data_IF_883692899887
#
_entry.id   IF_883692899887
#
_cell.length_a   1.000
_cell.length_b   1.000
_cell.length_c   1.000
_cell.angle_alpha   90.00
_cell.angle_beta   90.00
_cell.angle_gamma   90.00
#
_symmetry.space_group_name_H-M   'P 1'
#
loop_
_entity.id
_entity.type
_entity.pdbx_description
1 polymer ?
#
# COMPACT_ATOMS: atom_id res chain seq x y z
N UNK A 1 18.40 -1.84 -1.47
CA UNK A 1 17.33 -2.98 -1.84
C UNK A 1 17.18 -4.18 -2.12
N UNK A 2 18.68 -4.64 -2.97
CA UNK A 2 19.36 -5.67 -3.35
C UNK A 2 19.26 -7.23 -2.51
N UNK A 3 19.85 -6.03 -0.50
CA UNK A 3 19.72 -7.59 0.53
C UNK A 3 18.39 -7.44 0.90
N UNK A 4 17.65 -6.80 0.92
CA UNK A 4 15.83 -7.31 1.65
C UNK A 4 15.66 -8.05 0.36
N UNK A 5 15.59 -7.70 -1.20
CA UNK A 5 14.89 -8.63 -1.89
C UNK A 5 15.43 -9.80 -2.33
N UNK A 6 16.62 -10.13 -1.28
CA UNK A 6 16.74 -11.76 -1.38
C UNK A 6 15.63 -12.47 -0.25
N UNK A 7 15.26 -11.73 0.68
CA UNK A 7 14.79 -12.66 1.61
C UNK A 7 13.36 -11.93 1.59
N UNK A 8 12.70 -11.06 0.83
CA UNK A 8 11.24 -11.12 0.72
C UNK A 8 10.83 -11.69 -0.20
N UNK A 9 9.75 -12.59 -0.19
CA UNK A 9 8.62 -13.01 -1.19
C UNK A 9 7.51 -12.16 -1.86
N UNK A 10 7.18 -11.07 -0.70
CA UNK A 10 6.20 -9.75 -1.23
C UNK A 10 6.79 -8.84 -1.46
N UNK A 11 6.47 -7.99 -2.05
CA UNK A 11 6.85 -6.42 -1.86
C UNK A 11 5.39 -5.63 -1.63
N UNK A 12 4.99 -4.63 -0.69
CA UNK A 12 3.88 -3.99 -0.31
C UNK A 12 4.68 -2.21 -0.83
N UNK A 13 3.95 -1.86 -1.93
CA UNK A 13 4.54 -0.29 -2.22
C UNK A 13 3.23 0.57 -1.70
N UNK A 14 3.43 1.48 -0.52
CA UNK A 14 2.72 2.55 -0.45
C UNK A 14 3.05 3.55 -1.58
N UNK A 15 1.45 3.98 -1.87
CA UNK A 15 1.59 5.34 -2.63
C UNK A 15 0.50 6.51 -2.23
N UNK A 16 0.96 7.84 -2.72
CA UNK A 16 -0.05 8.82 -2.59
C UNK A 16 -0.31 9.29 -3.62
N UNK A 17 -1.52 10.06 -3.75
CA UNK A 17 -1.95 10.98 -4.72
C UNK A 17 -1.21 11.97 -4.92
N UNK A 18 -0.12 11.94 -5.55
CA UNK A 18 0.72 12.73 -5.57
C UNK A 18 2.01 12.60 -6.74
N UNK A 19 1.99 13.63 -7.61
CA UNK A 19 3.29 13.51 -9.09
C UNK A 19 4.28 13.19 -8.08
N UNK A 20 4.86 13.68 -7.34
CA UNK A 20 6.13 13.08 -6.88
C UNK A 20 5.91 11.81 -6.24
N UNK A 21 5.15 11.15 -5.61
CA UNK A 21 4.92 9.90 -5.14
C UNK A 21 4.36 8.96 -6.35
N UNK A 22 3.66 9.57 -7.38
CA UNK A 22 4.03 8.06 -8.56
C UNK A 22 5.30 7.99 -9.47
N UNK A 23 6.24 9.38 -9.45
CA UNK A 23 7.51 9.24 -10.11
C UNK A 23 8.27 8.71 -9.59
N UNK A 24 8.39 8.76 -7.96
CA UNK A 24 9.42 7.89 -7.39
C UNK A 24 8.63 6.43 -7.30
N UNK A 25 7.59 6.20 -7.35
CA UNK A 25 6.78 5.21 -7.63
C UNK A 25 7.29 4.62 -8.84
N UNK A 26 7.79 4.55 -9.70
CA UNK A 26 7.81 4.56 -10.86
C UNK A 26 9.38 3.65 -10.96
N UNK A 27 10.18 5.19 -10.50
CA UNK A 27 11.42 4.66 -10.79
C UNK A 27 12.28 3.35 -10.08
N UNK A 28 11.19 3.54 -8.56
CA UNK A 28 11.47 2.47 -7.60
C UNK A 28 11.10 1.07 -8.34
N UNK A 29 10.01 0.59 -9.07
CA UNK A 29 9.47 -0.48 -9.97
C UNK A 29 10.31 -0.80 -11.00
N UNK A 30 11.11 0.08 -12.14
CA UNK A 30 12.13 -0.24 -12.32
C UNK A 30 13.00 -0.42 -12.13
N UNK A 31 14.04 -0.09 -10.84
CA UNK A 31 15.05 -0.54 -10.24
C UNK A 31 14.52 -2.16 -10.02
N UNK A 32 13.56 -2.10 -9.13
CA UNK A 32 12.81 -3.63 -8.79
C UNK A 32 13.09 -4.53 -10.07
N UNK A 33 12.08 -4.14 -11.29
CA UNK A 33 12.15 -4.95 -12.25
C UNK A 33 13.69 -5.39 -13.23
N UNK A 34 14.81 -4.04 -12.78
CA UNK A 34 16.19 -4.53 -13.34
C UNK A 34 16.94 -6.08 -12.14
N UNK A 35 16.01 -5.94 -11.16
CA UNK A 35 16.55 -6.91 -10.29
C UNK A 35 16.34 -8.63 -10.47
N UNK A 36 17.59 -9.48 -10.46
CA UNK A 36 17.61 -10.52 -10.87
C UNK A 36 15.93 -11.97 -9.86
N UNK A 37 15.84 -11.11 -9.29
CA UNK A 37 14.63 -11.31 -7.88
C UNK A 37 13.69 -10.90 -8.29
N UNK A 38 13.49 -10.37 -9.64
CA UNK A 38 12.01 -9.38 -9.98
C UNK A 38 11.12 -9.95 -10.04
N UNK A 39 11.65 -11.35 -11.08
CA UNK A 39 10.46 -12.48 -11.59
C UNK A 39 9.92 -13.74 -10.08
N UNK A 40 10.77 -13.73 -9.11
CA UNK A 40 10.38 -14.31 -8.02
C UNK A 40 9.82 -13.58 -6.65
N UNK A 41 9.38 -12.46 -6.59
CA UNK A 41 8.52 -11.64 -5.90
C UNK A 41 7.45 -10.86 -6.15
N UNK A 42 5.99 -11.39 -5.54
CA UNK A 42 4.88 -10.59 -5.62
C UNK A 42 5.17 -9.05 -5.26
N UNK A 43 4.49 -7.87 -6.17
CA UNK A 43 4.59 -6.59 -5.79
C UNK A 43 3.00 -6.53 -5.98
N UNK A 44 2.64 -5.46 -4.48
CA UNK A 44 1.21 -5.21 -4.60
C UNK A 44 1.53 -3.79 -4.08
N UNK A 45 0.20 -3.09 -4.82
CA UNK A 45 0.31 -1.45 -4.77
C UNK A 45 -0.65 -1.12 -3.39
N UNK A 46 -0.74 -0.63 -2.25
CA UNK A 46 -1.37 -0.01 -1.56
C UNK A 46 -1.35 2.13 -1.59
N UNK A 47 -2.76 2.24 -1.69
CA UNK A 47 -3.05 3.66 -1.98
C UNK A 47 -3.27 4.35 -0.35
N UNK A 48 -2.55 5.25 -0.01
CA UNK A 48 -2.04 5.63 1.56
C UNK A 48 -2.60 7.02 1.14
N UNK A 49 -3.95 7.65 2.96
CA UNK A 49 -3.65 9.10 2.39
C UNK A 49 -4.92 9.27 1.96
N UNK A 50 -5.71 7.95 1.05
CA UNK A 50 -6.39 8.30 -0.20
C UNK A 50 -7.85 9.00 0.04
N UNK A 51 -8.49 10.13 -0.06
CA UNK A 51 -10.15 10.13 0.13
C UNK A 51 -10.30 9.93 -1.47
N UNK A 52 -11.20 8.81 -1.47
CA UNK A 52 -11.62 8.13 -2.48
C UNK A 52 -12.72 8.76 -3.36
N UNK A 53 -13.18 10.03 -2.86
CA UNK A 53 -13.76 11.02 -3.24
C UNK A 53 -13.40 12.07 -4.15
N UNK A 54 -11.88 12.30 -4.46
CA UNK A 54 -11.15 13.19 -5.06
C UNK A 54 -10.82 13.32 -6.05
N UNK A 55 -10.31 14.12 -7.24
CA UNK A 55 -9.68 13.96 -8.64
C UNK A 55 -8.49 13.32 -8.22
N UNK A 56 -7.98 14.05 -6.86
CA UNK A 56 -6.33 13.10 -6.56
C UNK A 56 -6.64 11.59 -6.67
N UNK A 57 -7.40 11.44 -6.23
CA UNK A 57 -7.53 9.31 -6.43
C UNK A 57 -8.03 9.33 -7.86
N UNK A 58 -8.70 9.66 -8.62
CA UNK A 58 -9.16 9.40 -9.75
C UNK A 58 -7.72 9.38 -10.73
N UNK A 59 -6.80 10.09 -10.49
CA UNK A 59 -5.25 10.32 -11.22
C UNK A 59 -4.78 9.23 -9.98
N UNK A 60 -4.72 8.80 -9.01
CA UNK A 60 -4.09 7.66 -8.70
C UNK A 60 -4.41 6.27 -9.53
N UNK A 61 -5.49 5.97 -9.50
CA UNK A 61 -6.29 5.21 -10.09
C UNK A 61 -5.56 4.66 -11.41
N UNK A 62 -5.87 5.88 -12.68
CA UNK A 62 -4.93 5.71 -13.67
C UNK A 62 -3.51 5.74 -13.84
N UNK A 63 -2.85 6.06 -12.88
CA UNK A 63 -1.49 5.60 -12.68
C UNK A 63 -1.50 4.43 -12.37
N UNK A 64 -2.03 3.89 -11.57
CA UNK A 64 -1.88 2.55 -11.33
C UNK A 64 -2.51 1.90 -12.20
N UNK A 65 -3.46 1.69 -12.88
CA UNK A 65 -3.85 1.24 -14.14
C UNK A 65 -2.77 0.92 -15.69
N UNK A 66 -1.99 1.94 -15.04
CA UNK A 66 -0.84 2.27 -15.94
C UNK A 66 0.73 1.80 -16.27
N UNK A 67 0.62 0.82 -14.62
CA UNK A 67 1.94 0.26 -13.83
C UNK A 67 1.49 -1.69 -13.83
N UNK A 68 -0.02 -1.86 -14.72
CA UNK A 68 -0.46 -3.36 -14.37
C UNK A 68 -0.12 -3.90 -13.37
N UNK A 69 0.20 -3.67 -12.04
CA UNK A 69 0.21 -4.64 -10.97
C UNK A 69 -0.85 -4.05 -9.66
N UNK A 70 -1.12 -5.02 -9.25
CA UNK A 70 -2.65 -5.23 -8.60
C UNK A 70 -2.56 -4.28 -7.08
N UNK A 71 -3.86 -3.57 -7.49
CA UNK A 71 -4.32 -2.90 -6.20
C UNK A 71 -4.70 -3.15 -5.08
N UNK A 72 -3.91 -3.12 -3.63
CA UNK A 72 -4.18 -4.12 -2.69
C UNK A 72 -5.76 -3.45 -1.48
N UNK A 73 -5.69 -1.80 -2.04
CA UNK A 73 -6.86 -1.43 -1.72
C UNK A 73 -5.91 -0.01 -1.30
N UNK A 74 -7.01 1.07 -0.67
CA UNK A 74 -6.86 2.48 -0.03
C UNK A 74 -6.96 2.48 0.84
N UNK A 75 -6.06 3.02 1.65
CA UNK A 75 -6.28 3.56 3.50
C UNK A 75 -6.06 5.23 3.31
N UNK A 76 -7.44 5.39 4.23
CA UNK A 76 -8.09 6.78 4.50
C UNK A 76 -7.13 7.38 5.80
N UNK A 77 -7.13 8.69 5.09
CA UNK A 77 -6.34 9.40 6.41
C UNK A 77 -7.57 9.59 7.63
N UNK A 78 -7.09 8.84 8.41
CA UNK A 78 -7.63 9.12 9.94
C UNK A 78 -6.98 9.15 11.10
N UNK A 79 -7.26 10.29 12.08
CA UNK A 79 -6.77 10.22 13.29
C UNK A 79 -6.57 8.70 14.17
N UNK A 80 -7.19 7.74 14.09
CA UNK A 80 -6.97 6.41 14.41
C UNK A 80 -5.56 5.67 14.64
N UNK A 81 -4.87 5.98 13.14
CA UNK A 81 -3.60 5.49 13.30
C UNK A 81 -2.80 5.75 14.12
N UNK A 82 -2.95 7.51 14.15
CA UNK A 82 -2.26 8.04 15.35
C UNK A 82 -2.13 7.81 16.51
N UNK A 83 -3.34 7.94 17.13
CA UNK A 83 -4.06 7.50 18.83
C UNK A 83 -3.26 6.37 18.43
N UNK A 84 -3.60 5.45 17.82
CA UNK A 84 -2.90 3.70 18.61
C UNK A 84 -1.20 3.47 18.45
N UNK A 85 -0.89 4.60 17.35
CA UNK A 85 0.12 4.35 17.19
C UNK A 85 0.99 5.20 19.04
N UNK A 86 0.82 6.60 19.24
CA UNK A 86 0.98 6.78 20.47
C UNK A 86 1.14 6.40 22.10
N UNK A 87 -0.29 4.88 21.86
CA UNK A 87 -0.15 3.68 22.66
C UNK A 87 0.33 3.00 22.45
N UNK A 88 1.29 2.37 21.73
CA UNK A 88 1.57 1.47 21.23
C UNK A 88 1.03 -0.07 20.78
N UNK A 89 -0.34 0.57 20.19
CA UNK A 89 -1.40 -0.66 19.63
C UNK A 89 -1.98 -0.39 17.99
N UNK A 90 -2.14 -1.38 17.50
CA UNK A 90 -2.03 -1.43 16.12
C UNK A 90 -4.06 -1.13 16.11
N UNK A 91 -4.34 -1.29 14.81
CA UNK A 91 -5.67 -1.56 14.34
C UNK A 91 -5.98 -2.99 15.21
N UNK A 92 -5.38 -3.72 15.13
CA UNK A 92 -5.75 -4.90 15.74
C UNK A 92 -5.92 -5.81 16.86
N UNK A 93 -5.40 -5.12 17.81
CA UNK A 93 -5.63 -4.64 19.13
C UNK A 93 -6.97 -3.84 20.10
N UNK A 94 -7.74 -3.70 19.06
CA UNK A 94 -8.65 -2.80 19.39
C UNK A 94 -9.89 -3.28 18.98
N UNK A 95 -11.38 -3.50 19.69
CA UNK A 95 -12.34 -4.09 19.30
C UNK A 95 -13.28 -3.19 17.80
N UNK A 96 -13.45 -4.63 17.26
CA UNK A 96 -13.46 -4.07 16.01
C UNK A 96 -14.41 -3.24 15.59
N UNK A 97 -15.52 -3.30 16.49
CA UNK A 97 -16.66 -2.21 16.66
C UNK A 97 -16.43 -0.65 16.44
N UNK A 98 -15.29 -0.50 17.27
CA UNK A 98 -14.63 1.13 16.88
C UNK A 98 -13.75 1.39 15.63
N UNK A 99 -13.00 0.33 14.81
CA UNK A 99 -12.41 0.62 13.45
C UNK A 99 -12.83 -0.35 12.55
N UNK A 100 -14.21 -0.29 12.50
CA UNK A 100 -14.86 -1.19 11.68
C UNK A 100 -14.14 -1.18 9.98
N UNK A 101 -14.28 0.02 9.81
CA UNK A 101 -14.05 1.13 8.32
C UNK A 101 -12.66 0.85 8.08
N UNK A 102 -11.97 0.73 9.14
CA UNK A 102 -10.26 1.25 9.28
C UNK A 102 -10.11 -0.56 8.60
N UNK A 103 -10.24 -1.51 9.73
CA UNK A 103 -10.29 -3.13 9.18
C UNK A 103 -10.94 -3.14 7.80
N UNK A 104 -11.73 -3.19 7.57
CA UNK A 104 -12.21 -3.05 6.37
C UNK A 104 -11.66 -2.99 4.89
N UNK A 105 -10.44 -1.79 4.59
CA UNK A 105 -9.67 -1.35 4.07
C UNK A 105 -8.48 -2.06 3.83
N UNK A 106 -7.95 -2.70 5.55
CA UNK A 106 -6.73 -3.57 5.42
C UNK A 106 -7.56 -5.05 5.03
N UNK A 107 -8.28 -5.26 5.10
CA UNK A 107 -8.87 -6.79 4.87
C UNK A 107 -8.31 -7.19 3.44
N UNK A 108 -8.16 -6.88 1.85
CA UNK A 108 -7.43 -6.59 0.63
C UNK A 108 -5.82 -6.82 0.92
N UNK A 109 -5.50 -6.27 1.73
CA UNK A 109 -3.85 -6.58 1.83
C UNK A 109 -3.65 -7.80 2.61
N UNK A 110 -4.47 -7.97 3.66
CA UNK A 110 -4.50 -9.20 4.51
C UNK A 110 -4.64 -10.24 3.53
N UNK A 111 -5.52 -10.50 3.31
CA UNK A 111 -6.10 -11.74 1.99
C UNK A 111 -4.61 -12.00 0.99
N UNK A 112 -4.19 -10.76 0.90
CA UNK A 112 -3.04 -10.69 -0.65
C UNK A 112 -1.65 -11.01 0.39
N UNK A 113 -1.49 -11.13 1.44
CA UNK A 113 0.01 -11.61 2.49
C UNK A 113 -0.31 -12.78 3.04
N UNK A 114 -1.35 -13.45 3.03
CA UNK A 114 -1.72 -14.77 3.96
C UNK A 114 -1.47 -15.93 2.51
N UNK A 115 -1.11 -15.55 1.01
CA UNK A 115 -1.36 -16.29 0.04
C UNK A 115 -0.35 -16.86 -0.37
#
# INVERSE_FOLDING_TARGET
LKEVLKVADKVLVPLQPSIFDMYATRTFLDELAQSSRASKVQVGLVGMRVDMRTISADKLREFVVSLGLPVLGALRDTQNYVHLAARGLTLFDVAPGRLQKDLAQWEGICQWLDR
#
